data_IF_634901873484
#
_entry.id   IF_634901873484
#
_cell.length_a   1.000
_cell.length_b   1.000
_cell.length_c   1.000
_cell.angle_alpha   90.00
_cell.angle_beta   90.00
_cell.angle_gamma   90.00
#
_symmetry.space_group_name_H-M   'P 1'
#
loop_
_entity.id
_entity.type
_entity.pdbx_description
1 polymer ?
#
# COMPACT_ATOMS: atom_id res chain seq x y z
N UNK A 1 16.31 -19.14 -49.95
CA UNK A 1 15.25 -19.48 -48.65
C UNK A 1 15.33 -20.21 -47.45
N UNK A 2 16.17 -20.79 -46.65
CA UNK A 2 16.69 -21.38 -45.50
C UNK A 2 16.74 -19.81 -44.65
N UNK A 3 17.64 -19.09 -45.38
CA UNK A 3 18.01 -17.94 -45.00
C UNK A 3 17.09 -17.08 -44.03
N UNK A 4 15.76 -16.36 -44.67
CA UNK A 4 15.05 -15.51 -44.23
C UNK A 4 13.92 -16.15 -43.34
N UNK A 5 13.85 -17.24 -43.58
CA UNK A 5 13.35 -17.70 -41.90
C UNK A 5 13.77 -17.83 -40.34
N UNK A 6 15.17 -18.02 -40.52
CA UNK A 6 16.18 -17.57 -39.25
C UNK A 6 15.89 -16.58 -38.86
N UNK A 7 16.11 -15.22 -39.96
CA UNK A 7 15.79 -14.19 -39.70
C UNK A 7 14.32 -13.41 -38.97
N UNK A 8 13.17 -13.98 -39.10
CA UNK A 8 12.17 -13.84 -39.00
C UNK A 8 11.44 -14.71 -37.23
N UNK A 9 12.99 -15.38 -37.04
CA UNK A 9 12.66 -16.59 -36.06
C UNK A 9 13.42 -15.53 -34.77
N UNK A 10 14.41 -15.19 -35.21
CA UNK A 10 15.18 -14.19 -34.18
C UNK A 10 14.42 -13.06 -33.60
N UNK A 11 13.65 -12.42 -34.71
CA UNK A 11 13.21 -11.01 -34.67
C UNK A 11 11.64 -11.12 -33.46
N UNK A 12 11.35 -12.70 -33.49
CA UNK A 12 10.02 -13.03 -32.46
C UNK A 12 10.42 -13.10 -31.18
N UNK A 13 12.10 -13.56 -31.04
CA UNK A 13 12.11 -13.85 -29.58
C UNK A 13 12.46 -12.62 -29.38
N UNK A 14 12.86 -10.89 -29.58
CA UNK A 14 13.15 -9.84 -28.85
C UNK A 14 12.13 -8.92 -28.59
N UNK A 15 10.61 -10.05 -28.28
CA UNK A 15 9.27 -9.42 -27.75
C UNK A 15 8.66 -9.45 -26.38
N UNK A 16 9.84 -10.30 -25.91
CA UNK A 16 8.83 -11.26 -24.70
C UNK A 16 9.43 -9.91 -23.78
N UNK A 17 9.00 -8.98 -23.53
CA UNK A 17 8.97 -7.36 -22.99
C UNK A 17 7.50 -7.48 -22.04
N UNK A 18 7.50 -8.23 -20.93
CA UNK A 18 6.25 -8.14 -19.57
C UNK A 18 5.70 -6.68 -19.69
N UNK A 19 4.97 -6.50 -19.77
CA UNK A 19 4.40 -4.96 -19.75
C UNK A 19 4.78 -4.20 -18.61
N UNK A 20 5.74 -4.61 -17.32
CA UNK A 20 6.06 -4.24 -16.60
C UNK A 20 7.62 -3.96 -16.80
N UNK A 21 7.93 -3.99 -18.21
CA UNK A 21 9.59 -3.67 -17.71
C UNK A 21 9.84 -2.39 -18.25
N UNK A 22 10.45 -1.96 -17.14
CA UNK A 22 10.70 -0.59 -17.05
C UNK A 22 9.58 0.39 -16.42
N UNK A 23 8.71 -0.33 -15.34
CA UNK A 23 7.57 0.00 -14.33
C UNK A 23 8.17 -0.14 -13.48
N UNK A 24 8.22 1.57 -12.16
CA UNK A 24 8.65 1.68 -11.27
C UNK A 24 7.52 0.94 -10.95
N UNK A 25 7.26 -0.21 -9.63
CA UNK A 25 6.93 -1.35 -8.96
C UNK A 25 6.18 -0.55 -7.94
N UNK A 26 5.88 -0.72 -6.51
CA UNK A 26 4.81 -0.36 -5.87
C UNK A 26 5.40 1.07 -5.08
N UNK A 27 4.63 1.68 -4.44
CA UNK A 27 5.70 2.65 -3.66
C UNK A 27 6.59 1.58 -2.54
N UNK A 28 7.19 2.14 -2.29
CA UNK A 28 8.26 1.36 -1.13
C UNK A 28 7.49 1.51 0.52
N UNK A 29 7.68 0.82 1.51
CA UNK A 29 7.23 0.84 2.77
C UNK A 29 8.48 1.94 3.18
N UNK A 30 7.96 3.21 4.00
CA UNK A 30 9.26 3.96 4.54
C UNK A 30 10.12 2.80 5.44
N UNK A 31 11.07 3.04 4.83
CA UNK A 31 12.59 2.59 5.51
C UNK A 31 12.83 2.88 7.10
N UNK A 32 12.61 4.16 7.85
CA UNK A 32 12.34 5.14 8.83
C UNK A 32 10.61 5.76 9.04
N UNK A 33 10.22 4.55 9.42
CA UNK A 33 8.69 5.57 9.32
C UNK A 33 8.56 5.33 11.03
N UNK A 34 7.38 6.52 11.48
CA UNK A 34 7.46 6.34 13.02
C UNK A 34 6.24 5.57 13.67
N UNK A 35 6.12 3.89 13.43
CA UNK A 35 5.38 3.35 14.11
C UNK A 35 4.85 3.49 14.81
N UNK A 36 3.75 3.92 15.32
CA UNK A 36 2.58 3.92 16.14
C UNK A 36 1.25 2.96 16.19
N UNK A 37 1.55 2.04 17.33
CA UNK A 37 0.66 0.85 17.99
C UNK A 37 -0.51 1.97 17.80
N UNK A 38 -1.38 1.46 17.22
CA UNK A 38 -2.91 1.55 16.93
C UNK A 38 -4.12 1.26 17.89
N UNK A 39 -3.36 -0.12 17.86
CA UNK A 39 -4.35 -0.75 18.47
C UNK A 39 -4.39 -2.79 18.02
N UNK A 40 -4.70 -3.42 19.49
CA UNK A 40 -4.68 -4.62 19.29
C UNK A 40 -5.74 -5.29 19.00
N UNK A 41 -5.78 -6.45 17.54
CA UNK A 41 -6.37 -7.46 17.57
C UNK A 41 -6.83 -8.21 18.08
N UNK A 42 -7.41 -9.59 18.07
CA UNK A 42 -7.15 -10.95 18.60
C UNK A 42 -6.11 -11.81 17.80
N UNK A 43 -5.75 -11.57 16.20
CA UNK A 43 -4.99 -11.96 15.47
C UNK A 43 -3.20 -11.25 15.40
N UNK A 44 -3.80 -9.92 15.58
CA UNK A 44 -2.50 -9.16 14.91
C UNK A 44 -2.76 -7.83 15.86
N UNK A 45 -1.56 -7.37 16.07
CA UNK A 45 -1.15 -5.70 16.20
C UNK A 45 -1.24 -4.74 15.16
N UNK A 46 -2.03 -3.88 15.32
CA UNK A 46 -1.58 -2.51 14.11
C UNK A 46 -1.16 -1.58 14.35
N UNK A 47 -0.28 -1.04 13.74
CA UNK A 47 0.09 0.13 13.69
C UNK A 47 0.01 0.88 12.36
N UNK A 48 0.58 2.49 12.67
CA UNK A 48 0.73 3.73 11.46
C UNK A 48 1.58 4.51 11.71
N UNK A 49 2.33 4.44 10.49
CA UNK A 49 3.80 5.36 10.27
C UNK A 49 2.63 6.63 9.97
N UNK A 50 2.35 7.62 11.07
CA UNK A 50 2.24 9.13 10.82
C UNK A 50 2.56 9.86 10.15
N UNK A 51 4.18 9.70 9.81
CA UNK A 51 4.97 10.90 8.24
C UNK A 51 4.46 10.33 7.62
N UNK A 52 3.67 8.95 7.45
CA UNK A 52 3.25 8.32 5.46
C UNK A 52 2.20 9.68 5.64
N UNK A 53 1.25 9.80 6.20
CA UNK A 53 -0.25 10.51 6.02
C UNK A 53 0.01 11.83 5.15
N UNK A 54 -0.47 11.57 4.14
CA UNK A 54 -0.58 12.43 3.10
C UNK A 54 -1.40 12.89 1.94
N UNK A 55 -1.37 13.78 1.50
CA UNK A 55 -2.68 13.70 0.24
C UNK A 55 -1.46 13.50 -0.86
N UNK A 56 -0.16 13.22 -0.88
CA UNK A 56 0.74 13.26 -1.95
C UNK A 56 1.06 11.53 -2.23
N UNK A 57 0.32 11.62 -3.40
CA UNK A 57 0.98 9.75 -3.81
C UNK A 57 1.57 10.56 -5.04
N UNK A 58 2.30 9.95 -5.57
CA UNK A 58 3.33 9.61 -6.70
C UNK A 58 2.68 9.65 -7.85
N UNK A 59 1.72 9.01 -8.17
CA UNK A 59 0.92 9.14 -9.62
C UNK A 59 -0.41 9.31 -8.98
N UNK A 60 -1.37 9.67 -7.60
CA UNK A 60 -2.11 9.18 -7.14
C UNK A 60 -2.97 10.75 -6.88
N UNK A 61 -3.81 10.47 -6.60
CA UNK A 61 -5.44 12.28 -6.75
C UNK A 61 -5.08 12.83 -5.57
N UNK A 62 -4.69 13.77 -5.34
CA UNK A 62 -4.88 14.64 -3.65
C UNK A 62 -6.21 14.43 -3.42
N UNK A 63 -7.27 14.16 -4.01
CA UNK A 63 -8.60 13.87 -3.71
C UNK A 63 -8.54 12.79 -1.88
N UNK A 64 -7.52 12.00 -1.85
CA UNK A 64 -7.38 10.91 -1.08
C UNK A 64 -6.27 11.75 -0.21
N UNK A 65 -6.29 11.02 1.73
CA UNK A 65 -5.16 11.21 2.30
C UNK A 65 -4.73 9.21 2.41
N UNK A 66 -3.06 9.26 2.13
CA UNK A 66 -2.89 7.99 1.77
C UNK A 66 -1.83 8.14 3.26
N UNK A 67 -1.67 7.03 4.08
CA UNK A 67 -1.34 6.12 4.89
C UNK A 67 -0.60 4.58 4.82
N UNK A 68 0.44 4.75 5.02
CA UNK A 68 1.06 3.08 5.52
C UNK A 68 0.50 2.98 7.12
N UNK A 69 0.38 1.40 6.95
CA UNK A 69 -0.33 0.76 7.90
C UNK A 69 0.29 -0.65 8.12
N UNK A 70 1.19 -1.13 9.20
CA UNK A 70 1.29 -2.43 9.52
C UNK A 70 1.15 -3.34 9.97
N UNK A 71 0.49 -4.76 9.95
CA UNK A 71 -0.31 -4.86 10.46
C UNK A 71 0.76 -6.70 11.39
N UNK A 72 0.96 -6.52 12.78
CA UNK A 72 2.13 -7.66 13.09
C UNK A 72 1.17 -9.10 13.39
N UNK A 73 1.37 -10.19 13.06
CA UNK A 73 0.28 -11.07 13.06
C UNK A 73 1.14 -12.01 14.12
N UNK A 74 0.30 -11.89 14.88
CA UNK A 74 0.55 -13.35 16.10
C UNK A 74 1.24 -14.72 15.64
N UNK A 75 0.61 -15.59 14.44
CA UNK A 75 0.13 -16.34 13.37
C UNK A 75 0.79 -16.43 12.72
N UNK A 76 2.17 -17.28 12.14
CA UNK A 76 2.32 -17.03 10.33
C UNK A 76 1.00 -16.70 9.80
N UNK A 77 0.87 -16.57 8.49
CA UNK A 77 -0.43 -16.71 7.57
C UNK A 77 0.69 -16.83 6.01
N UNK A 78 0.10 -17.26 5.08
CA UNK A 78 -0.16 -17.86 4.24
C UNK A 78 -0.41 -17.27 3.11
N UNK A 79 0.40 -16.23 1.97
CA UNK A 79 0.07 -15.51 0.80
C UNK A 79 -0.83 -16.09 0.24
N UNK A 80 -2.43 -15.88 0.00
CA UNK A 80 -3.08 -16.39 -1.52
C UNK A 80 -2.30 -16.02 -3.06
N UNK A 81 -1.17 -15.88 -3.26
CA UNK A 81 -0.90 -15.08 -4.28
C UNK A 81 0.52 -15.96 -4.55
N UNK A 82 1.80 -15.34 -3.74
CA UNK A 82 2.93 -16.02 -3.25
C UNK A 82 2.96 -17.42 -3.14
N UNK A 83 1.94 -17.84 -2.08
CA UNK A 83 2.34 -18.95 -1.09
C UNK A 83 3.13 -18.94 -0.26
N UNK A 84 3.86 -17.79 -0.15
CA UNK A 84 4.85 -17.60 1.18
C UNK A 84 4.19 -17.92 2.22
N UNK A 85 5.43 -17.87 3.34
CA UNK A 85 4.64 -17.48 4.88
C UNK A 85 5.11 -16.10 5.09
N UNK A 86 4.14 -15.49 5.58
CA UNK A 86 4.29 -14.22 6.70
C UNK A 86 4.13 -13.67 7.89
N UNK A 87 4.43 -13.05 8.17
CA UNK A 87 4.16 -12.79 9.97
C UNK A 87 3.71 -11.35 10.25
N UNK A 88 4.75 -10.35 8.87
CA UNK A 88 3.89 -8.73 8.62
C UNK A 88 3.46 -8.21 7.31
N UNK A 89 2.31 -8.05 7.67
CA UNK A 89 1.50 -7.31 6.24
C UNK A 89 1.73 -5.38 6.20
N UNK A 90 2.40 -5.01 5.26
CA UNK A 90 2.36 -3.56 4.89
C UNK A 90 1.44 -3.18 3.89
N UNK A 91 0.34 -2.21 4.54
CA UNK A 91 -0.43 -2.06 3.36
C UNK A 91 -0.49 -0.64 3.57
N UNK A 92 -0.55 -0.15 1.86
CA UNK A 92 -0.84 1.57 1.66
C UNK A 92 -2.22 1.22 1.79
N UNK A 93 -3.23 2.63 2.07
CA UNK A 93 -4.26 2.76 2.10
C UNK A 93 -4.45 4.41 1.43
N UNK A 94 -5.62 4.46 1.01
CA UNK A 94 -5.73 5.43 0.44
C UNK A 94 -7.47 5.49 1.12
N UNK A 95 -7.15 6.67 1.71
CA UNK A 95 -8.93 7.58 2.63
C UNK A 95 -9.23 8.51 1.69
N UNK A 96 -10.90 8.32 1.67
CA UNK A 96 -11.59 9.61 1.41
C UNK A 96 -12.18 9.76 2.41
N UNK A 97 -11.55 11.11 3.40
CA UNK A 97 -12.01 11.75 4.33
C UNK A 97 -13.72 11.88 4.69
N UNK A 98 -14.10 12.72 3.47
CA UNK A 98 -15.33 13.22 3.30
C UNK A 98 -16.27 12.38 3.56
N UNK A 99 -16.03 11.07 2.47
CA UNK A 99 -16.80 10.05 2.87
C UNK A 99 -17.11 9.04 3.71
N UNK A 100 -15.65 9.05 4.48
CA UNK A 100 -15.55 7.88 5.80
C UNK A 100 -14.86 6.55 5.14
N UNK A 101 -14.58 6.64 3.91
CA UNK A 101 -14.24 5.60 3.05
C UNK A 101 -12.84 5.19 3.01
N UNK A 102 -12.06 4.41 2.81
CA UNK A 102 -10.92 3.47 2.69
C UNK A 102 -10.75 2.27 1.96
N UNK A 103 -9.31 2.19 1.38
CA UNK A 103 -9.16 1.07 0.22
C UNK A 103 -7.99 1.15 0.32
N UNK A 104 -7.56 -0.44 -0.16
CA UNK A 104 -5.82 -0.87 0.24
C UNK A 104 -5.43 -0.15 -1.57
N UNK A 105 -4.41 -0.45 -1.71
CA UNK A 105 -4.23 0.44 -3.05
C UNK A 105 -2.53 -0.46 -2.73
N UNK A 106 -1.87 -0.44 -2.14
CA UNK A 106 -0.35 -1.77 -2.08
C UNK A 106 0.10 -2.53 -0.92
N UNK A 107 0.47 -3.58 -0.82
CA UNK A 107 0.68 -4.45 -0.15
C UNK A 107 2.43 -4.65 -0.29
N UNK A 108 3.15 -5.10 1.04
CA UNK A 108 4.48 -5.72 1.07
C UNK A 108 4.12 -6.70 2.44
N UNK A 109 4.49 -8.07 1.96
CA UNK A 109 4.42 -9.00 2.61
C UNK A 109 5.85 -9.30 3.53
N UNK A 110 5.87 -9.75 4.65
CA UNK A 110 7.78 -9.98 5.37
C UNK A 110 7.33 -11.47 6.19
N UNK A 111 8.71 -11.61 6.38
CA UNK A 111 8.73 -13.21 7.41
C UNK A 111 8.85 -12.39 8.76
N UNK A 112 9.04 -13.45 9.56
CA UNK A 112 9.66 -13.20 11.07
C UNK A 112 11.23 -12.70 10.73
N UNK A 113 12.06 -12.37 9.75
CA UNK A 113 13.02 -12.23 9.84
C UNK A 113 13.24 -10.99 8.95
N UNK A 114 12.08 -10.25 8.64
CA UNK A 114 12.42 -9.15 7.58
C UNK A 114 12.74 -9.47 6.21
N UNK A 115 12.38 -10.82 5.55
CA UNK A 115 12.86 -11.30 4.48
C UNK A 115 11.40 -10.78 3.60
N UNK A 116 11.65 -10.18 2.17
CA UNK A 116 10.67 -10.08 1.68
C UNK A 116 10.08 -11.13 0.95
N UNK A 117 8.91 -11.33 0.92
CA UNK A 117 8.32 -12.44 0.62
C UNK A 117 6.81 -12.17 -0.77
N UNK A 118 6.60 -11.05 -0.81
CA UNK A 118 5.36 -10.55 -1.62
C UNK A 118 5.47 -8.61 -2.02
N UNK A 119 5.43 -8.53 -3.08
CA UNK A 119 5.00 -6.96 -2.96
C UNK A 119 4.47 -6.43 -4.28
N UNK A 120 3.42 -6.08 -4.13
CA UNK A 120 1.99 -5.73 -5.35
C UNK A 120 1.22 -4.46 -5.30
N UNK A 121 1.06 -3.85 -6.29
CA UNK A 121 -0.07 -2.76 -6.43
C UNK A 121 -1.10 -3.81 -6.30
N UNK A 122 -2.32 -2.82 -6.04
CA UNK A 122 -3.71 -3.03 -5.94
C UNK A 122 -4.12 -2.02 -6.96
N UNK A 123 -4.66 -2.82 -8.42
CA UNK A 123 -5.04 -2.12 -9.23
C UNK A 123 -6.05 -0.59 -9.11
N UNK A 124 -6.27 0.61 -9.34
CA UNK A 124 -7.30 1.44 -9.21
C UNK A 124 -8.56 0.96 -9.29
N UNK A 125 -8.88 0.30 -10.11
CA UNK A 125 -10.43 -0.46 -10.54
C UNK A 125 -10.83 -1.13 -9.50
N UNK A 126 -9.53 -2.15 -8.87
CA UNK A 126 -9.68 -2.95 -7.49
C UNK A 126 -9.92 -2.58 -6.55
N UNK A 127 -10.12 -1.10 -6.04
CA UNK A 127 -9.92 0.08 -5.19
C UNK A 127 -11.81 -0.22 -4.64
N UNK A 128 -12.03 -1.66 -3.84
CA UNK A 128 -12.74 -1.46 -2.62
C UNK A 128 -13.05 -0.10 -1.92
N UNK A 129 -13.70 0.95 -2.26
CA UNK A 129 -13.59 1.48 -1.43
C UNK A 129 -14.99 1.43 -0.15
N UNK A 130 -14.15 0.55 0.99
CA UNK A 130 -15.88 0.38 1.97
C UNK A 130 -16.10 1.42 3.37
N UNK A 131 -16.83 1.29 3.82
CA UNK A 131 -17.17 2.26 4.69
C UNK A 131 -17.28 1.73 6.25
N UNK A 132 -16.49 1.58 6.81
CA UNK A 132 -16.63 0.91 7.76
C UNK A 132 -17.70 0.69 8.74
N UNK A 133 -17.83 0.14 9.54
CA UNK A 133 -19.22 0.11 10.35
C UNK A 133 -18.72 1.08 11.73
N UNK A 134 -19.75 1.86 12.10
CA UNK A 134 -19.61 2.86 13.13
C UNK A 134 -19.13 2.10 14.55
N UNK A 135 -18.46 2.74 15.14
CA UNK A 135 -17.62 2.40 16.67
C UNK A 135 -17.05 1.45 16.55
N UNK A 136 -16.32 1.02 14.86
CA UNK A 136 -15.40 -0.27 15.07
C UNK A 136 -13.77 0.77 14.82
N UNK A 137 -12.80 -0.35 15.21
CA UNK A 137 -11.43 0.05 14.77
C UNK A 137 -11.51 0.72 13.20
N UNK A 138 -11.90 0.38 12.22
CA UNK A 138 -11.75 1.34 10.99
C UNK A 138 -12.58 2.10 10.93
N UNK A 139 -13.90 2.59 11.87
CA UNK A 139 -14.43 3.47 11.34
C UNK A 139 -13.70 4.58 12.34
N UNK A 140 -13.00 4.12 13.76
CA UNK A 140 -11.93 5.40 14.30
C UNK A 140 -10.78 6.05 13.64
N UNK A 141 -9.86 4.67 12.94
CA UNK A 141 -8.78 4.50 11.95
C UNK A 141 -8.99 5.68 11.54
N UNK A 142 -9.56 5.63 10.26
CA UNK A 142 -10.33 7.03 8.93
C UNK A 142 -10.25 8.12 10.11
N UNK A 143 -10.88 8.69 11.34
CA UNK A 143 -11.15 9.56 11.78
C UNK A 143 -10.20 10.09 12.19
N UNK A 144 -8.86 9.21 12.71
CA UNK A 144 -7.84 9.57 13.34
C UNK A 144 -6.56 10.15 12.11
N UNK A 145 -7.01 9.24 10.81
CA UNK A 145 -5.84 9.68 9.98
C UNK A 145 -6.40 10.79 9.67
N UNK A 146 -7.36 10.99 9.22
CA UNK A 146 -8.15 12.69 8.23
C UNK A 146 -7.95 13.64 9.53
N UNK A 147 -7.96 13.48 11.14
CA UNK A 147 -7.26 14.61 11.82
C UNK A 147 -6.43 15.10 11.85
N UNK A 148 -5.44 14.25 11.41
CA UNK A 148 -3.90 14.54 11.70
C UNK A 148 -3.53 15.27 10.30
N UNK A 149 -3.98 14.58 9.24
CA UNK A 149 -3.90 15.66 8.02
C UNK A 149 -4.30 16.88 7.53
N UNK A 150 -5.47 16.92 8.37
CA UNK A 150 -6.29 18.42 8.81
C UNK A 150 -5.31 19.09 9.33
N UNK A 151 -5.13 18.33 10.60
CA UNK A 151 -3.96 19.25 11.27
C UNK A 151 -2.48 19.64 10.56
N UNK A 152 -1.79 19.14 10.32
CA UNK A 152 -0.94 19.30 8.82
C UNK A 152 -1.08 20.24 8.08
N UNK A 153 -2.08 20.18 7.26
CA UNK A 153 -2.82 21.27 6.25
C UNK A 153 -2.77 22.71 7.06
N UNK A 154 -3.47 22.47 8.34
CA UNK A 154 -3.81 24.17 9.27
C UNK A 154 -2.45 24.51 9.74
N UNK A 155 -1.25 23.69 9.51
CA UNK A 155 -0.04 23.96 10.16
C UNK A 155 0.67 25.13 8.81
N UNK A 156 0.85 23.70 8.10
CA UNK A 156 0.87 23.85 6.67
C UNK A 156 0.79 25.90 6.30
N UNK A 157 -0.61 26.11 5.98
CA UNK A 157 -1.18 26.80 6.09
C UNK A 157 -0.67 28.64 6.68
N UNK A 158 -0.17 28.29 7.94
CA UNK A 158 0.56 28.90 8.54
C UNK A 158 1.99 29.48 8.77
N UNK A 159 2.75 28.52 8.25
CA UNK A 159 4.05 28.37 7.84
C UNK A 159 4.08 29.21 6.38
N UNK A 160 3.49 29.07 5.75
CA UNK A 160 3.14 29.97 4.04
C UNK A 160 2.45 31.36 4.17
N UNK A 161 2.26 31.44 5.58
CA UNK A 161 1.92 33.62 6.01
C UNK A 161 3.05 34.29 6.40
#
# INVERSE_FOLDING_TARGET
>A
MKTVLVLALALSLCACKKYEDGARGPEPVPFKGDWRSYGEMPDFEVFVDVKSISHHDRSGSNLYTYVWMRQEFREPQVDGVSKGVFNRKYARLAVECNSGRMAETAAELRDENDGDIARYDVPGYQWEFQTPEPNTFGADFIRQVCKIMAAKDAQKDKDDE
#
